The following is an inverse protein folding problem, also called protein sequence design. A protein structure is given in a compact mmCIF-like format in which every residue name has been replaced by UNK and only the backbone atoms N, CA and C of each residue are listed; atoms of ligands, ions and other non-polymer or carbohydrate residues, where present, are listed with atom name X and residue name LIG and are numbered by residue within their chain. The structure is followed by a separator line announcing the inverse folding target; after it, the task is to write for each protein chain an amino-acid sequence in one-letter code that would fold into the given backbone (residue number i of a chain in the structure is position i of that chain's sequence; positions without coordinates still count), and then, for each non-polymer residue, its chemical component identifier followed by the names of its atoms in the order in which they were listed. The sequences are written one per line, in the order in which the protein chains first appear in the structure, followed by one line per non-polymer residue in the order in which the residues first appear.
data_IF_706374731426
#
_entry.id   IF_706374731426
#
_cell.length_a   1.000
_cell.length_b   1.000
_cell.length_c   1.000
_cell.angle_alpha   90.00
_cell.angle_beta   90.00
_cell.angle_gamma   90.00
#
_symmetry.space_group_name_H-M   'P 1'
#
loop_
_entity.id
_entity.type
_entity.pdbx_description
1 polymer ?
#
# COMPACT_ATOMS: atom_id res chain seq x y z
N UNK A 1 -9.36 -11.06 14.94
CA UNK A 1 -7.98 -10.94 14.02
C UNK A 1 -8.44 -9.61 13.79
N UNK A 2 -7.53 -9.39 13.58
CA UNK A 2 -7.65 -7.42 12.27
C UNK A 2 -7.54 -8.02 10.59
N UNK A 3 -8.76 -7.61 10.14
CA UNK A 3 -8.89 -7.74 8.89
C UNK A 3 -8.41 -6.51 8.13
N UNK A 4 -7.15 -6.44 7.80
CA UNK A 4 -6.06 -5.24 7.21
C UNK A 4 -5.51 -6.35 6.36
N UNK A 5 -4.59 -5.39 5.04
CA UNK A 5 -4.87 -6.20 4.32
C UNK A 5 -3.58 -4.85 4.10
N UNK A 6 -1.76 -5.41 3.96
CA UNK A 6 -1.20 -3.85 3.33
C UNK A 6 -0.85 -4.41 1.95
N UNK A 7 -0.84 -3.64 0.82
CA UNK A 7 -0.45 -4.18 -0.32
C UNK A 7 0.01 -2.84 -1.40
N UNK A 8 0.67 -3.73 -2.51
CA UNK A 8 1.44 -2.16 -3.22
C UNK A 8 0.93 -3.58 -4.65
N UNK A 9 1.45 -3.06 -5.90
CA UNK A 9 1.25 -2.89 -7.19
C UNK A 9 2.53 -2.98 -8.05
N UNK A 10 2.78 -3.81 -9.36
CA UNK A 10 3.34 -3.67 -10.18
C UNK A 10 2.92 -3.47 -11.42
N UNK A 11 3.82 -2.78 -12.17
CA UNK A 11 2.45 -2.77 -13.71
C UNK A 11 3.25 -3.47 -14.58
N UNK A 12 2.80 -3.67 -15.98
CA UNK A 12 2.76 -4.01 -17.12
C UNK A 12 3.63 -3.46 -17.96
N UNK A 13 3.46 -2.08 -18.07
CA UNK A 13 3.84 -0.77 -18.63
C UNK A 13 4.00 0.49 -18.09
N UNK A 14 4.92 1.05 -18.76
CA UNK A 14 5.40 2.41 -18.04
C UNK A 14 4.19 3.47 -18.64
N UNK A 15 4.01 4.85 -18.26
CA UNK A 15 3.11 5.60 -18.22
C UNK A 15 3.47 6.22 -19.88
N UNK A 16 4.56 5.60 -20.49
CA UNK A 16 5.35 6.48 -22.07
C UNK A 16 4.26 5.84 -22.85
N UNK A 17 4.26 4.30 -22.49
CA UNK A 17 3.46 3.18 -23.27
C UNK A 17 1.99 3.29 -23.60
N UNK A 18 1.40 4.19 -22.57
CA UNK A 18 0.35 4.37 -22.44
C UNK A 18 -0.48 5.30 -22.47
N UNK A 19 0.50 6.35 -22.93
CA UNK A 19 0.31 7.70 -23.44
C UNK A 19 -0.32 8.97 -22.43
N UNK A 20 0.59 8.79 -21.16
CA UNK A 20 0.84 9.45 -20.16
C UNK A 20 -0.42 9.24 -18.90
N UNK A 21 0.19 9.66 -17.87
CA UNK A 21 -0.81 9.59 -16.30
C UNK A 21 -2.46 9.28 -16.78
N UNK A 22 -2.73 10.14 -17.38
CA UNK A 22 -4.18 9.98 -18.08
C UNK A 22 -4.83 8.64 -18.16
N UNK A 23 -4.14 8.30 -18.89
CA UNK A 23 -4.54 6.49 -19.25
C UNK A 23 -3.74 5.42 -18.43
N UNK A 24 -3.61 5.71 -16.66
CA UNK A 24 -3.27 4.71 -15.77
C UNK A 24 -4.10 3.69 -15.87
N UNK A 25 -5.01 3.32 -15.91
CA UNK A 25 -5.71 2.09 -16.15
C UNK A 25 -5.66 1.35 -17.62
N UNK A 26 -4.57 1.38 -17.98
CA UNK A 26 -4.33 0.71 -19.31
C UNK A 26 -2.52 0.18 -19.05
N UNK A 27 -2.29 0.62 -17.76
CA UNK A 27 -1.15 0.39 -17.72
C UNK A 27 -0.80 -1.09 -17.30
N UNK A 28 -1.94 -2.06 -16.66
CA UNK A 28 -1.96 -3.26 -16.53
C UNK A 28 -1.35 -3.75 -15.42
N UNK A 29 -1.52 -4.78 -14.69
CA UNK A 29 -0.74 -5.51 -12.87
C UNK A 29 -0.24 -6.66 -13.59
N UNK A 30 1.06 -6.71 -13.17
CA UNK A 30 1.89 -7.53 -13.43
C UNK A 30 2.00 -9.07 -12.04
N UNK A 31 2.16 -8.02 -11.04
CA UNK A 31 1.78 -8.58 -9.89
C UNK A 31 1.41 -8.21 -8.60
N UNK A 32 0.23 -8.56 -7.94
CA UNK A 32 -0.46 -7.62 -6.85
C UNK A 32 1.05 -8.39 -5.43
N UNK A 33 1.19 -7.30 -4.47
CA UNK A 33 2.11 -8.12 -3.36
C UNK A 33 1.18 -7.58 -1.89
N UNK A 34 0.61 -9.06 -1.28
CA UNK A 34 -0.22 -8.20 -0.19
C UNK A 34 0.50 -8.89 1.21
N UNK A 35 0.05 -8.31 2.25
CA UNK A 35 0.67 -9.26 3.60
C UNK A 35 -0.55 -8.96 4.48
N UNK A 36 -1.44 -10.26 5.19
CA UNK A 36 -2.36 -10.44 5.54
C UNK A 36 -2.37 -10.78 6.92
N UNK A 37 -2.86 -9.96 7.78
CA UNK A 37 -2.58 -9.42 9.14
C UNK A 37 -3.63 -10.74 9.92
N UNK A 38 -4.92 -11.51 9.35
CA UNK A 38 -4.89 -12.64 9.34
C UNK A 38 -4.10 -14.04 9.88
N UNK A 39 -3.13 -13.86 9.04
CA UNK A 39 -2.06 -15.22 9.15
C UNK A 39 -0.71 -14.77 9.11
N UNK A 40 -0.02 -13.87 9.26
CA UNK A 40 0.66 -13.31 9.02
C UNK A 40 1.70 -14.22 7.66
N UNK A 41 0.95 -13.45 7.17
CA UNK A 41 1.62 -13.85 5.82
C UNK A 41 1.72 -13.17 4.77
N UNK A 42 2.71 -13.46 3.61
CA UNK A 42 3.07 -12.65 2.41
C UNK A 42 2.33 -13.17 1.33
N UNK A 43 2.34 -13.28 0.39
CA UNK A 43 1.50 -13.45 -0.58
C UNK A 43 1.74 -12.42 -1.71
N UNK A 44 2.08 -13.24 -2.82
CA UNK A 44 1.80 -12.55 -3.83
C UNK A 44 1.08 -13.21 -5.39
N UNK A 45 0.04 -12.30 -6.05
CA UNK A 45 -0.84 -12.69 -7.33
C UNK A 45 -0.50 -12.03 -8.52
N UNK A 46 -0.50 -13.64 -9.01
CA UNK A 46 -0.34 -12.66 -10.60
C UNK A 46 -2.02 -12.92 -10.97
N UNK A 47 -2.25 -12.49 -12.23
CA UNK A 47 -3.48 -12.12 -12.91
C UNK A 47 -4.10 -13.88 -12.78
N UNK A 48 -3.20 -14.64 -12.81
CA UNK A 48 -4.29 -15.91 -12.82
C UNK A 48 -4.77 -16.16 -11.24
N UNK A 49 -4.13 -15.41 -10.94
CA UNK A 49 -4.62 -15.43 -9.11
C UNK A 49 -5.39 -14.53 -8.62
N UNK A 50 -5.55 -13.28 -9.32
CA UNK A 50 -6.76 -12.64 -9.03
C UNK A 50 -7.83 -13.11 -8.20
N UNK A 51 -8.67 -14.06 -8.83
CA UNK A 51 -9.88 -14.94 -8.33
C UNK A 51 -9.28 -15.08 -6.61
N UNK A 52 -8.39 -15.79 -6.16
CA UNK A 52 -8.18 -16.12 -5.04
C UNK A 52 -8.14 -14.52 -4.26
N UNK A 53 -7.08 -13.32 -4.73
CA UNK A 53 -7.41 -12.45 -4.50
C UNK A 53 -9.14 -11.64 -4.19
N UNK A 54 -9.81 -11.71 -5.23
CA UNK A 54 -11.17 -11.10 -4.99
C UNK A 54 -11.89 -11.99 -3.48
N UNK A 55 -11.91 -13.24 -3.66
CA UNK A 55 -12.35 -13.86 -2.43
C UNK A 55 -11.59 -13.56 -1.15
N UNK A 56 -9.84 -12.97 -1.12
CA UNK A 56 -9.76 -12.04 0.17
C UNK A 56 -10.50 -10.74 0.21
N UNK A 57 -10.53 -10.02 -0.71
CA UNK A 57 -10.92 -8.95 -0.93
C UNK A 57 -12.65 -8.85 -0.55
N UNK A 58 -13.39 -9.39 -0.90
CA UNK A 58 -14.74 -10.00 -0.55
C UNK A 58 -14.78 -10.07 1.02
N UNK A 59 -14.21 -10.43 1.69
CA UNK A 59 -13.66 -10.44 3.20
C UNK A 59 -14.36 -8.89 3.92
N UNK A 60 -14.05 -7.65 3.24
CA UNK A 60 -14.13 -6.50 3.39
C UNK A 60 -12.99 -5.79 4.28
N UNK A 61 -11.75 -6.11 4.00
CA UNK A 61 -10.52 -6.19 4.79
C UNK A 61 -10.57 -4.17 4.47
N UNK A 62 -9.89 -3.51 5.56
CA UNK A 62 -8.98 -2.30 5.54
C UNK A 62 -7.81 -2.44 4.94
N UNK A 63 -7.96 -1.96 3.47
CA UNK A 63 -6.57 -2.28 3.10
C UNK A 63 -5.73 -0.69 3.26
N UNK A 64 -4.78 -1.25 3.24
CA UNK A 64 -3.71 -0.20 3.66
C UNK A 64 -2.45 0.08 2.31
N UNK A 65 -1.99 1.05 2.05
CA UNK A 65 -1.07 1.17 0.77
C UNK A 65 -0.30 2.17 0.66
N UNK A 66 0.71 2.66 -0.41
CA UNK A 66 1.42 3.84 -0.51
C UNK A 66 0.73 4.66 -1.30
N UNK A 67 0.36 5.75 -1.72
CA UNK A 67 -0.21 5.95 -2.65
C UNK A 67 -1.66 5.83 -3.45
N UNK A 68 -1.42 4.51 -2.71
CA UNK A 68 -2.68 3.47 -3.64
C UNK A 68 -3.84 4.06 -3.65
N UNK A 69 -4.36 4.63 -2.90
CA UNK A 69 -5.54 5.55 -3.23
C UNK A 69 -5.63 5.82 -4.91
N UNK A 70 -4.74 6.38 -4.97
CA UNK A 70 -4.26 7.57 -6.16
C UNK A 70 -3.79 7.01 -7.38
N UNK A 71 -2.83 5.87 -7.19
CA UNK A 71 -2.17 4.74 -8.41
C UNK A 71 -2.42 3.64 -7.99
N UNK A 72 -2.52 2.40 -7.09
CA UNK A 72 -2.66 0.75 -7.24
C UNK A 72 -4.16 1.02 -7.43
N UNK A 73 -5.23 1.18 -6.80
CA UNK A 73 -6.47 1.23 -6.87
C UNK A 73 -7.03 1.24 -8.11
N UNK A 74 -6.83 2.75 -8.80
CA UNK A 74 -7.58 2.97 -10.23
C UNK A 74 -6.81 2.01 -11.38
N UNK A 75 -5.24 1.51 -11.05
CA UNK A 75 -4.89 0.58 -11.81
C UNK A 75 -5.30 -0.65 -11.96
N UNK A 76 -5.71 -1.43 -10.47
CA UNK A 76 -6.21 -2.63 -10.17
C UNK A 76 -7.46 -2.79 -10.40
N UNK A 77 -8.48 -1.67 -10.26
CA UNK A 77 -9.75 -1.89 -10.40
C UNK A 77 -10.26 -2.82 -11.47
N UNK A 78 -9.76 -2.18 -12.95
CA UNK A 78 -10.71 -2.91 -14.09
C UNK A 78 -10.39 -4.23 -14.70
N UNK A 79 -9.40 -4.97 -13.30
CA UNK A 79 -8.68 -6.18 -13.17
C UNK A 79 -9.31 -7.20 -12.16
N UNK A 80 -10.55 -6.66 -11.29
CA UNK A 80 -11.35 -6.95 -10.21
C UNK A 80 -12.55 -6.46 -10.25
N UNK A 81 -13.44 -7.52 -9.88
CA UNK A 81 -14.87 -7.08 -9.66
C UNK A 81 -15.64 -6.88 -8.18
N UNK A 82 -14.81 -6.67 -7.43
CA UNK A 82 -14.91 -6.10 -6.22
C UNK A 82 -14.70 -4.07 -5.98
N UNK A 83 -15.53 -3.36 -5.79
CA UNK A 83 -15.09 -2.53 -5.81
C UNK A 83 -14.32 -1.69 -4.76
N UNK A 84 -12.93 -1.65 -5.38
CA UNK A 84 -11.68 -1.41 -3.99
C UNK A 84 -11.57 -0.02 -3.27
N UNK A 85 -12.12 1.17 -4.38
CA UNK A 85 -12.62 2.03 -3.35
C UNK A 85 -13.56 2.57 -2.63
N UNK A 86 -14.70 1.48 -2.54
CA UNK A 86 -15.90 1.19 -1.69
C UNK A 86 -15.51 0.71 -0.30
N UNK A 87 -13.80 -0.36 -0.15
CA UNK A 87 -13.19 -0.57 1.03
C UNK A 87 -12.75 0.51 1.78
N UNK A 88 -12.79 0.09 3.29
CA UNK A 88 -11.97 1.28 3.94
C UNK A 88 -10.21 0.68 3.70
N UNK A 89 -9.78 2.61 3.82
CA UNK A 89 -8.65 2.12 3.22
C UNK A 89 -7.68 3.61 3.92
N UNK A 90 -6.83 3.07 4.49
CA UNK A 90 -5.69 4.32 4.80
C UNK A 90 -4.69 4.06 3.83
N UNK A 91 -4.28 5.16 3.27
CA UNK A 91 -3.24 5.77 2.39
C UNK A 91 -2.44 6.51 3.15
N UNK A 92 -0.65 5.80 3.27
CA UNK A 92 -0.30 6.12 4.31
C UNK A 92 0.68 7.60 3.37
N UNK A 93 0.91 7.79 1.93
CA UNK A 93 1.05 8.71 1.69
C UNK A 93 0.44 9.86 2.15
N UNK A 94 -1.25 9.51 1.41
CA UNK A 94 -2.14 10.58 1.72
C UNK A 94 -2.00 11.01 3.04
N UNK A 95 -2.35 10.66 4.40
CA UNK A 95 -2.24 11.18 5.49
C UNK A 95 -0.96 11.97 5.84
N UNK A 96 -0.16 11.80 5.10
CA UNK A 96 1.38 12.70 4.99
C UNK A 96 0.99 14.00 5.04
N UNK A 97 1.15 13.71 3.84
CA UNK A 97 0.42 14.78 2.47
C UNK A 97 -0.31 15.32 3.11
N UNK A 98 -1.55 15.54 3.71
CA UNK A 98 -2.47 15.98 4.71
C UNK A 98 -1.68 17.14 5.33
N UNK A 99 -0.95 16.73 6.43
CA UNK A 99 0.32 17.08 7.13
C UNK A 99 1.13 18.28 6.83
N UNK A 100 1.79 17.87 5.94
CA UNK A 100 2.74 18.57 4.90
C UNK A 100 2.53 19.06 4.25
N UNK A 101 1.38 19.14 3.61
CA UNK A 101 1.29 20.29 2.10
C UNK A 101 1.68 19.27 0.94
N UNK A 102 2.86 18.13 0.55
CA UNK A 102 3.61 17.82 -0.17
C UNK A 102 3.95 16.68 -0.13
N UNK A 103 3.89 15.71 -1.00
CA UNK A 103 4.38 14.51 -1.31
C UNK A 103 5.53 13.99 -0.66
N UNK A 104 5.41 12.79 -0.37
CA UNK A 104 7.04 12.12 0.54
C UNK A 104 7.18 11.08 -0.74
N UNK A 105 8.37 10.46 -0.37
CA UNK A 105 8.46 8.78 -0.93
C UNK A 105 8.34 8.03 0.04
N UNK A 106 8.10 6.63 -0.33
CA UNK A 106 8.50 5.59 0.94
C UNK A 106 9.47 5.09 1.18
N UNK A 107 11.00 5.33 0.73
CA UNK A 107 12.31 5.35 0.45
C UNK A 107 12.55 6.56 1.68
N UNK A 108 12.14 7.82 1.55
CA UNK A 108 12.42 8.49 2.32
C UNK A 108 12.33 8.59 3.65
N UNK A 109 10.97 7.76 3.79
CA UNK A 109 9.82 7.96 5.25
C UNK A 109 10.71 6.03 5.52
N UNK A 110 11.06 4.74 4.95
CA UNK A 110 11.62 3.99 5.83
C UNK A 110 13.24 4.33 5.92
N UNK A 111 14.09 5.24 5.46
CA UNK A 111 14.85 5.58 6.08
C UNK A 111 15.16 6.28 7.10
N UNK A 112 14.27 7.29 6.89
CA UNK A 112 13.72 7.76 8.44
C UNK A 112 13.29 7.00 9.43
N UNK A 113 12.48 6.59 9.23
CA UNK A 113 11.79 5.41 10.51
C UNK A 113 12.37 4.24 10.73
N UNK A 114 12.87 3.34 9.75
CA UNK A 114 13.38 1.92 9.80
C UNK A 114 14.42 1.82 9.51
N UNK A 115 15.59 2.73 9.31
CA UNK A 115 16.66 2.65 9.08
C UNK A 115 17.06 1.64 7.80
N UNK A 116 15.80 1.90 6.90
CA UNK A 116 15.96 0.87 5.40
C UNK A 116 16.15 1.38 4.27
N UNK A 117 16.50 0.89 3.43
CA UNK A 117 15.79 1.79 1.84
C UNK A 117 15.49 0.79 0.98
N UNK A 118 14.75 1.17 0.01
CA UNK A 118 14.31 0.17 -1.32
C UNK A 118 15.62 -0.56 -2.18
N UNK A 119 15.23 -1.59 -2.35
CA UNK A 119 16.18 -2.56 -3.23
C UNK A 119 16.27 -1.81 -4.68
N UNK A 120 15.49 -1.46 -4.90
CA UNK A 120 15.25 -0.65 -6.39
C UNK A 120 13.93 0.13 -7.04
N UNK A 121 13.72 0.11 -8.12
CA UNK A 121 12.89 1.44 -8.71
C UNK A 121 12.08 0.61 -8.95
N UNK A 122 10.24 1.44 -9.36
CA UNK A 122 9.81 0.93 -10.22
C UNK A 122 9.70 0.71 -12.17
N UNK A 123 10.90 1.25 -12.46
CA UNK A 123 11.12 0.90 -13.99
C UNK A 123 11.61 -0.28 -14.03
N UNK A 124 12.72 -0.86 -13.02
CA UNK A 124 13.21 -2.25 -13.13
C UNK A 124 11.76 -3.39 -13.25
N UNK A 125 11.07 -2.99 -12.76
CA UNK A 125 9.96 -3.80 -12.69
C UNK A 125 9.38 -4.38 -14.11
N UNK A 126 9.25 -3.15 -14.83
CA UNK A 126 8.96 -3.28 -15.91
C UNK A 126 9.82 -3.77 -16.59
N UNK A 127 11.27 -3.75 -16.96
CA UNK A 127 12.01 -4.11 -17.48
C UNK A 127 12.17 -5.67 -17.09
N UNK A 128 11.78 -6.47 -15.87
CA UNK A 128 11.73 -7.77 -15.30
C UNK A 128 10.39 -7.86 -16.03
N UNK A 129 9.24 -7.47 -16.36
CA UNK A 129 8.56 -7.75 -16.76
C UNK A 129 8.70 -8.29 -18.74
N UNK A 130 8.98 -7.17 -18.93
CA UNK A 130 9.42 -7.11 -20.53
C UNK A 130 10.55 -8.62 -20.35
N UNK A 131 11.43 -8.59 -19.93
CA UNK A 131 12.64 -10.17 -19.41
C UNK A 131 11.95 -11.38 -19.51
N UNK A 132 10.41 -11.32 -18.66
CA UNK A 132 10.27 -12.48 -17.93
C UNK A 132 10.93 -12.90 -16.83
N UNK A 133 11.33 -11.77 -16.04
CA UNK A 133 11.76 -11.99 -15.10
C UNK A 133 10.89 -12.23 -13.16
N UNK A 134 9.76 -12.58 -13.68
CA UNK A 134 8.45 -12.69 -12.79
C UNK A 134 8.89 -12.45 -11.27
N UNK A 135 9.93 -13.53 -10.53
CA UNK A 135 10.59 -13.66 -9.48
C UNK A 135 11.12 -12.59 -8.98
N UNK A 136 11.88 -12.11 -9.93
CA UNK A 136 12.31 -10.37 -9.27
C UNK A 136 11.50 -9.41 -9.15
N UNK A 137 10.43 -9.20 -9.90
CA UNK A 137 9.16 -8.89 -9.51
C UNK A 137 8.26 -8.71 -7.99
N UNK A 138 8.08 -10.14 -8.02
CA UNK A 138 7.45 -10.56 -7.10
C UNK A 138 8.11 -10.25 -5.55
N UNK A 139 9.88 -10.61 -5.91
CA UNK A 139 10.25 -10.25 -4.66
C UNK A 139 10.62 -8.45 -4.54
N UNK A 140 10.62 -7.49 -5.50
CA UNK A 140 10.75 -6.29 -5.32
C UNK A 140 9.07 -5.84 -4.66
N UNK A 141 8.08 -6.06 -5.57
CA UNK A 141 6.70 -5.63 -4.79
C UNK A 141 6.50 -6.67 -3.52
N UNK A 142 6.72 -7.25 -2.99
CA UNK A 142 6.91 -8.06 -1.45
C UNK A 142 8.31 -7.15 -0.65
N UNK A 143 9.31 -6.70 -1.06
CA UNK A 143 9.86 -5.48 -0.26
C UNK A 143 8.87 -4.40 0.25
N UNK A 144 8.45 -3.87 -1.17
CA UNK A 144 7.66 -2.55 -0.62
C UNK A 144 6.33 -2.93 0.22
N UNK A 145 5.42 -4.25 -0.30
CA UNK A 145 4.69 -4.41 0.96
C UNK A 145 5.17 -4.02 2.27
N UNK A 146 6.29 -5.00 2.45
CA UNK A 146 7.12 -5.29 3.57
C UNK A 146 7.52 -3.80 4.68
N UNK A 147 7.86 -3.38 3.92
CA UNK A 147 8.42 -1.46 4.43
C UNK A 147 7.32 -0.79 4.43
N UNK A 148 6.03 -0.61 3.75
CA UNK A 148 4.81 -0.33 3.92
C UNK A 148 3.93 -0.77 5.04
N UNK A 149 4.15 -1.99 5.61
CA UNK A 149 3.47 -2.82 6.56
C UNK A 149 4.58 -2.23 7.73
N UNK A 150 5.99 -2.50 7.68
CA UNK A 150 6.38 -1.79 9.00
C UNK A 150 6.12 -0.41 9.33
N UNK A 151 6.13 0.39 8.49
CA UNK A 151 5.77 1.79 8.20
C UNK A 151 4.49 1.86 9.29
N UNK A 152 3.74 1.74 8.87
CA UNK A 152 2.15 1.47 8.99
C UNK A 152 2.58 0.68 10.54
N UNK A 153 3.06 -0.02 11.04
CA UNK A 153 3.60 -0.59 12.53
C UNK A 153 4.20 0.37 13.38
N UNK A 154 5.25 0.59 12.68
CA UNK A 154 6.10 2.04 13.46
C UNK A 154 5.14 3.16 13.87
N UNK A 155 4.09 3.92 12.79
CA UNK A 155 3.51 4.97 12.92
C UNK A 155 2.50 4.87 14.30
N UNK A 156 1.68 3.85 13.93
CA UNK A 156 0.77 3.27 14.89
C UNK A 156 0.84 3.08 16.68
N UNK A 157 2.72 2.31 16.13
CA UNK A 157 3.18 2.29 17.79
C UNK A 157 3.43 3.66 18.39
N UNK A 158 3.98 4.93 17.13
CA UNK A 158 4.79 5.61 17.85
C UNK A 158 3.66 6.83 18.23
N UNK A 159 2.50 7.02 17.17
CA UNK A 159 1.45 8.28 17.42
C UNK A 159 2.25 9.37 16.27
N UNK A 160 3.55 8.90 15.36
CA UNK A 160 4.13 10.21 15.00
C UNK A 160 5.15 9.13 13.52
N UNK A 161 5.21 9.90 12.52
CA UNK A 161 6.65 9.38 11.49
C UNK A 161 7.69 10.40 11.11
N UNK A 162 8.64 10.23 10.86
CA UNK A 162 9.61 11.21 10.26
C UNK A 162 9.54 11.63 9.25
N UNK A 163 9.62 12.86 8.44
CA UNK A 163 10.02 12.99 7.42
C UNK A 163 10.83 14.01 6.78
N UNK A 164 11.97 13.49 5.86
CA UNK A 164 12.86 14.84 5.47
C UNK A 164 11.85 16.03 4.62
N UNK A 165 12.08 16.81 4.79
CA UNK A 165 11.72 18.26 4.12
C UNK A 165 12.97 18.86 3.23
N UNK A 166 12.60 20.26 2.48
CA UNK A 166 13.80 20.71 1.94
C UNK A 166 14.56 21.63 2.80
N UNK A 167 13.80 21.70 4.12
CA UNK A 167 14.26 23.19 4.78
C UNK A 167 14.58 22.37 6.46
N UNK A 168 14.43 20.93 6.58
CA UNK A 168 14.13 20.45 7.61
C UNK A 168 14.44 18.99 7.62
N UNK A 169 15.89 18.71 7.95
CA UNK A 169 15.93 16.82 7.47
C UNK A 169 15.18 16.09 8.19
N UNK A 170 14.43 16.48 9.44
CA UNK A 170 13.31 15.24 9.70
C UNK A 170 12.55 16.35 10.64
N UNK A 171 11.03 16.46 10.30
CA UNK A 171 9.89 16.91 10.61
C UNK A 171 8.98 15.65 10.79
N UNK A 172 8.49 15.84 12.17
CA UNK A 172 7.55 15.12 13.12
C UNK A 172 6.50 14.99 12.52
N UNK A 173 5.56 14.02 12.03
CA UNK A 173 4.35 14.28 11.46
C UNK A 173 3.32 13.13 12.10
N UNK A 174 2.47 13.42 13.02
CA UNK A 174 1.55 13.09 13.59
C UNK A 174 0.63 11.83 12.94
N UNK A 175 0.72 10.89 13.71
CA UNK A 175 -0.54 9.95 12.63
C UNK A 175 -1.56 9.01 13.40
N UNK A 176 -2.58 9.14 13.41
CA UNK A 176 -3.91 8.53 13.80
C UNK A 176 -4.19 7.19 13.11
N UNK A 177 -3.10 5.76 12.35
CA UNK A 177 -3.57 4.89 11.84
C UNK A 177 -4.26 3.64 12.48
N UNK A 178 -4.05 3.63 14.05
CA UNK A 178 -5.22 2.95 14.48
C UNK A 178 -6.33 2.74 14.72
N UNK A 179 -7.04 1.51 14.03
CA UNK A 179 -8.21 1.11 13.62
C UNK A 179 -9.05 2.06 15.35
N UNK A 180 -9.69 2.56 14.93
CA UNK A 180 -11.01 3.41 16.23
C UNK A 180 -11.52 2.28 16.57
N UNK A 181 -10.95 1.85 17.72
CA UNK A 181 -11.41 0.53 18.60
C UNK A 181 -13.32 1.65 19.17
N UNK A 182 -14.41 0.64 18.33
CA UNK A 182 -15.63 1.07 18.90
C UNK A 182 -15.87 0.48 20.06
N UNK A 183 -15.84 1.84 21.19
CA UNK A 183 -15.97 1.32 22.48
C UNK A 183 -17.35 0.24 22.50
N UNK A 184 -17.88 -0.43 22.96
CA UNK A 184 -18.73 -1.46 23.13
C UNK A 184 -19.68 -0.55 24.42
N UNK A 185 -20.33 0.49 24.11
CA UNK A 185 -20.88 0.60 25.30
C UNK A 185 -21.85 -0.46 25.51
N UNK A 186 -21.52 -1.01 26.82
CA UNK A 186 -22.47 -1.76 27.54
C UNK A 186 -23.66 -0.94 28.25
N UNK A 187 -24.85 -0.38 27.61
CA UNK A 187 -26.02 -0.14 28.28
C UNK A 187 -25.96 -1.18 29.51
N UNK A 188 -25.71 -1.25 30.45
CA UNK A 188 -26.12 -1.83 31.68
C UNK A 188 -27.43 -1.48 32.20
N UNK A 189 -28.63 -1.99 31.27
CA UNK A 189 -30.08 -1.88 32.04
C UNK A 189 -30.17 -1.79 33.57
N UNK A 190 -30.10 -0.97 34.26
CA UNK A 190 -30.87 -0.63 35.49
C UNK A 190 -32.22 -0.13 35.41
N UNK A 191 -33.10 -1.68 36.04
CA UNK A 191 -34.21 -1.35 36.38
C UNK A 191 -35.41 -1.86 35.31
#
# INVERSE_FOLDING_TARGET
MQNELVFDIETKKSFEEVGGKRNMHLLGVSIVGVYNYADDSFVCYEEKDFPKLEDLLRTSPRLIGFNSKHFDVPVLQPHVQVPLAALPHLDLMEDIETYLGFRVSLDSLARSNLGVGKSGNGLDAIMWWQTGNIEAIKKYCLDDVRITRDLYEYGKRNGSVLAETRNDPRVSVPVTWQVPTTAFAAQASLF
#
